data_IF_880542490230
#
_entry.id   IF_880542490230
#
_cell.length_a   1.000
_cell.length_b   1.000
_cell.length_c   1.000
_cell.angle_alpha   90.00
_cell.angle_beta   90.00
_cell.angle_gamma   90.00
#
_symmetry.space_group_name_H-M   'P 1'
#
loop_
_entity.id
_entity.type
_entity.pdbx_description
1 polymer ?
#
# COMPACT_ATOMS: atom_id res chain seq x y z
N UNK A 1 12.55 -27.14 -4.85
CA UNK A 1 12.07 -26.86 -3.41
C UNK A 1 12.57 -25.54 -2.88
N UNK A 2 11.94 -24.39 -3.03
CA UNK A 2 12.80 -23.05 -2.54
C UNK A 2 12.23 -22.95 -0.88
N UNK A 3 13.10 -22.55 -0.15
CA UNK A 3 13.25 -22.69 1.23
C UNK A 3 12.62 -20.92 1.62
N UNK A 4 11.39 -20.39 1.67
CA UNK A 4 10.95 -19.64 2.28
C UNK A 4 11.47 -19.24 3.99
N UNK A 5 12.49 -18.55 4.04
CA UNK A 5 13.29 -18.17 5.00
C UNK A 5 12.14 -16.95 5.64
N UNK A 6 11.28 -17.75 6.89
CA UNK A 6 10.55 -16.97 7.49
C UNK A 6 10.95 -16.10 8.96
N UNK A 7 11.38 -14.59 8.46
CA UNK A 7 12.06 -13.79 9.52
C UNK A 7 11.43 -13.68 10.50
N UNK A 8 11.85 -14.86 11.90
CA UNK A 8 11.39 -15.10 13.26
C UNK A 8 12.99 -13.84 13.61
N UNK A 9 11.66 -12.67 14.74
CA UNK A 9 12.50 -12.10 15.51
C UNK A 9 12.66 -12.65 16.63
N UNK A 10 13.67 -12.78 16.81
CA UNK A 10 13.86 -13.73 18.54
C UNK A 10 14.02 -12.42 19.33
N UNK A 11 12.52 -12.58 20.56
CA UNK A 11 12.70 -11.47 21.26
C UNK A 11 13.54 -11.56 22.57
N UNK A 12 14.16 -10.51 23.09
CA UNK A 12 15.31 -10.50 23.79
C UNK A 12 14.89 -9.38 24.71
N UNK A 13 14.34 -9.86 26.35
CA UNK A 13 13.94 -8.74 27.66
C UNK A 13 14.80 -8.06 27.27
N UNK A 14 14.65 -6.40 26.76
CA UNK A 14 15.83 -5.45 27.72
C UNK A 14 14.97 -4.75 28.50
N UNK A 15 15.86 -4.38 29.72
CA UNK A 15 15.22 -3.28 30.89
C UNK A 15 15.10 -2.00 30.61
N UNK A 16 13.95 -1.54 30.98
CA UNK A 16 13.19 -0.18 31.16
C UNK A 16 13.68 0.93 30.50
N UNK A 17 12.58 1.08 29.44
CA UNK A 17 12.45 2.25 29.15
C UNK A 17 11.26 2.63 28.84
N UNK A 18 10.31 4.11 29.77
CA UNK A 18 9.24 3.96 29.24
C UNK A 18 8.78 5.20 27.86
N UNK A 19 8.95 4.31 27.29
CA UNK A 19 8.68 4.76 26.03
C UNK A 19 7.73 3.58 25.57
N UNK A 20 6.49 3.85 25.48
CA UNK A 20 5.29 3.60 25.26
C UNK A 20 5.52 3.42 23.75
N UNK A 21 5.40 2.56 23.20
CA UNK A 21 5.50 1.75 21.82
C UNK A 21 4.36 2.35 20.87
N UNK A 22 5.16 3.58 20.13
CA UNK A 22 4.19 4.38 19.21
C UNK A 22 4.00 3.30 18.13
N UNK A 23 2.06 2.82 18.59
CA UNK A 23 2.04 2.01 17.41
C UNK A 23 1.42 2.67 16.14
N UNK A 24 2.70 2.92 15.48
CA UNK A 24 1.96 3.11 13.89
C UNK A 24 0.67 2.18 13.05
N UNK A 25 -0.36 2.45 13.62
CA UNK A 25 -1.60 1.83 13.21
C UNK A 25 -2.06 2.73 11.60
N UNK A 26 -0.81 2.42 10.27
CA UNK A 26 -1.51 2.02 9.40
C UNK A 26 -1.03 0.55 8.95
N UNK A 27 -1.58 0.61 7.72
CA UNK A 27 -1.07 -0.89 6.92
C UNK A 27 0.56 -0.94 6.84
N UNK A 28 1.10 -1.71 7.44
CA UNK A 28 2.08 -1.56 8.00
C UNK A 28 3.49 -1.54 6.82
N UNK A 29 4.30 -0.06 6.37
CA UNK A 29 5.27 -1.10 5.04
C UNK A 29 5.96 -2.23 4.60
N UNK A 30 5.91 -2.64 3.89
CA UNK A 30 5.75 -3.85 3.13
C UNK A 30 7.56 -4.19 3.61
N UNK A 31 8.08 -5.65 4.28
CA UNK A 31 8.85 -5.69 4.65
C UNK A 31 9.98 -5.42 3.88
N UNK A 32 11.24 -5.29 4.20
CA UNK A 32 12.29 -4.85 2.95
C UNK A 32 12.56 -5.62 1.76
N UNK A 33 12.59 -6.84 2.29
CA UNK A 33 12.82 -7.87 1.16
C UNK A 33 11.67 -7.69 0.12
N UNK A 34 10.13 -7.64 0.24
CA UNK A 34 9.34 -7.58 -0.68
C UNK A 34 9.18 -5.97 -1.34
N UNK A 35 9.83 -5.00 -0.96
CA UNK A 35 9.55 -3.75 -1.49
C UNK A 35 9.99 -3.44 -2.78
N UNK A 36 11.11 -4.43 -3.10
CA UNK A 36 11.48 -4.06 -4.43
C UNK A 36 10.62 -5.15 -5.44
N UNK A 37 9.71 -5.81 -4.87
CA UNK A 37 9.00 -6.82 -6.11
C UNK A 37 7.62 -5.89 -6.20
N UNK A 38 7.37 -5.18 -5.14
CA UNK A 38 5.55 -4.54 -5.44
C UNK A 38 6.44 -3.17 -5.57
N UNK A 39 7.03 -2.68 -5.58
CA UNK A 39 7.96 -1.29 -6.72
C UNK A 39 8.23 -1.54 -8.31
N UNK A 40 8.46 -3.17 -8.73
CA UNK A 40 8.71 -3.09 -9.97
C UNK A 40 7.86 -2.66 -10.68
N UNK A 41 7.77 -2.34 -12.13
CA UNK A 41 6.94 -2.51 -13.36
C UNK A 41 6.31 -3.78 -14.48
N UNK A 42 7.65 -4.16 -14.10
CA UNK A 42 7.45 -5.89 -14.46
C UNK A 42 6.48 -6.92 -13.93
N UNK A 43 6.50 -6.80 -12.68
CA UNK A 43 5.45 -7.77 -11.81
C UNK A 43 3.68 -6.81 -11.57
N UNK A 44 4.16 -5.63 -12.13
CA UNK A 44 2.63 -4.95 -12.22
C UNK A 44 2.55 -4.43 -11.05
N UNK A 45 3.52 -4.34 -10.07
CA UNK A 45 3.41 -3.87 -8.56
C UNK A 45 2.74 -2.25 -8.29
N UNK A 46 2.26 -1.91 -7.10
CA UNK A 46 0.67 -1.08 -6.73
C UNK A 46 1.42 -0.10 -6.44
N UNK A 47 2.93 -0.07 -6.21
CA UNK A 47 4.01 1.24 -5.58
C UNK A 47 4.76 1.75 -7.21
N UNK A 48 4.39 0.49 -8.00
CA UNK A 48 5.24 0.91 -9.66
C UNK A 48 4.64 2.66 -10.36
N UNK A 49 5.61 2.71 -10.27
CA UNK A 49 5.07 4.26 -12.12
C UNK A 49 4.11 3.66 -12.86
N UNK A 50 2.70 4.63 -13.00
CA UNK A 50 1.89 4.05 -14.29
C UNK A 50 2.77 4.06 -15.45
N UNK A 51 3.48 4.93 -15.83
CA UNK A 51 4.22 5.08 -17.19
C UNK A 51 5.18 3.94 -17.42
N UNK A 52 5.62 3.36 -16.02
CA UNK A 52 7.00 2.12 -16.30
C UNK A 52 5.87 0.98 -16.60
N UNK A 53 4.86 0.80 -16.06
CA UNK A 53 3.53 0.03 -16.26
C UNK A 53 3.45 -0.25 -17.77
N UNK A 54 3.07 0.73 -17.93
CA UNK A 54 2.61 0.78 -19.63
C UNK A 54 3.59 0.53 -20.49
N UNK A 55 5.04 0.80 -20.39
CA UNK A 55 5.88 0.25 -21.01
C UNK A 55 6.52 -1.19 -21.18
N UNK A 56 6.34 -1.68 -20.12
CA UNK A 56 6.38 -2.98 -19.60
C UNK A 56 5.28 -3.80 -20.38
N UNK A 57 4.25 -3.70 -20.57
CA UNK A 57 2.78 -4.18 -21.35
C UNK A 57 3.47 -3.56 -22.75
N UNK A 58 4.21 -2.91 -23.52
CA UNK A 58 4.68 -2.67 -24.71
C UNK A 58 5.78 -3.63 -24.89
N UNK A 59 6.60 -3.65 -24.59
CA UNK A 59 7.63 -4.61 -23.92
C UNK A 59 7.10 -5.95 -24.35
N UNK A 60 6.44 -6.17 -23.34
CA UNK A 60 5.56 -7.80 -23.50
C UNK A 60 5.24 -7.81 -24.81
N UNK A 61 4.47 -7.27 -25.38
CA UNK A 61 3.37 -7.65 -26.21
C UNK A 61 4.58 -7.19 -27.72
N UNK A 62 5.59 -7.29 -27.64
CA UNK A 62 7.15 -6.96 -28.81
C UNK A 62 7.44 -8.38 -28.35
N UNK A 63 7.66 -8.63 -27.33
CA UNK A 63 8.41 -10.07 -27.29
C UNK A 63 7.53 -11.45 -27.67
N UNK A 64 6.06 -11.29 -26.89
CA UNK A 64 4.92 -12.19 -27.50
C UNK A 64 4.57 -12.13 -28.51
N UNK A 65 4.78 -11.55 -29.50
CA UNK A 65 4.57 -10.93 -31.18
C UNK A 65 2.53 -10.58 -31.54
N UNK A 66 2.01 -10.36 -30.26
CA UNK A 66 0.86 -9.43 -30.23
C UNK A 66 0.94 -7.88 -30.26
N UNK A 67 -0.19 -7.56 -30.46
CA UNK A 67 -0.56 -5.83 -30.24
C UNK A 67 -1.56 -5.42 -29.01
N UNK A 68 -0.73 -4.53 -28.50
CA UNK A 68 -1.27 -4.00 -27.43
C UNK A 68 -2.59 -3.39 -27.61
N UNK A 69 -3.78 -3.40 -27.18
CA UNK A 69 -5.10 -2.67 -27.33
C UNK A 69 -4.75 -1.78 -26.66
N UNK A 70 -5.27 -0.51 -27.35
CA UNK A 70 -5.25 0.68 -26.45
C UNK A 70 -5.97 0.88 -25.71
N UNK A 71 -7.42 0.59 -25.24
CA UNK A 71 -8.18 0.37 -24.63
C UNK A 71 -7.72 0.44 -23.42
N UNK A 72 -7.87 1.30 -22.05
CA UNK A 72 -7.56 2.05 -20.86
C UNK A 72 -9.19 1.45 -20.40
N UNK A 73 -9.50 0.19 -19.99
CA UNK A 73 -10.20 -0.33 -19.16
C UNK A 73 -9.88 0.83 -18.05
N UNK A 74 -10.84 1.85 -17.24
CA UNK A 74 -10.40 2.13 -15.64
C UNK A 74 -10.91 1.43 -15.04
N UNK A 75 -10.09 0.41 -14.65
CA UNK A 75 -10.45 -0.27 -13.49
C UNK A 75 -10.03 0.62 -11.93
N UNK A 76 -10.80 0.75 -11.36
CA UNK A 76 -10.43 1.84 -10.36
C UNK A 76 -9.77 1.15 -8.91
N UNK A 77 -8.27 1.51 -8.98
CA UNK A 77 -7.31 0.95 -8.41
C UNK A 77 -7.31 1.27 -6.62
N UNK A 78 -7.20 0.51 -6.15
CA UNK A 78 -6.94 0.86 -4.53
C UNK A 78 -5.86 1.40 -4.25
N UNK A 79 -5.96 2.44 -3.35
CA UNK A 79 -4.72 3.60 -2.75
C UNK A 79 -4.03 2.25 -1.75
N UNK A 80 -2.96 2.81 -1.44
CA UNK A 80 -2.12 1.73 -0.74
C UNK A 80 -2.30 1.62 0.60
N UNK A 81 -3.02 2.31 1.10
CA UNK A 81 -3.38 2.46 2.73
C UNK A 81 -4.68 1.95 2.50
N UNK A 82 -5.56 1.83 1.50
CA UNK A 82 -6.97 1.74 1.79
C UNK A 82 -7.52 0.40 1.31
N UNK A 83 -7.91 -0.63 2.09
CA UNK A 83 -8.06 -1.77 2.68
C UNK A 83 -9.38 -2.21 1.73
N UNK A 84 -11.20 -1.72 1.88
CA UNK A 84 -12.10 -1.98 1.02
C UNK A 84 -12.02 -0.50 0.03
N UNK A 85 -12.38 -1.27 -1.23
CA UNK A 85 -12.70 -0.59 -2.19
C UNK A 85 -14.47 0.46 -1.95
N UNK A 86 -14.04 1.59 -2.05
CA UNK A 86 -14.98 2.33 -2.49
C UNK A 86 -15.49 2.96 -1.01
N UNK A 87 -14.52 2.24 0.01
CA UNK A 87 -14.81 2.81 1.89
C UNK A 87 -13.30 3.42 1.90
N UNK A 88 -13.10 4.78 2.29
CA UNK A 88 -12.11 5.46 2.61
C UNK A 88 -11.30 4.79 3.93
N UNK A 89 -10.01 5.17 3.96
CA UNK A 89 -9.70 5.31 5.68
C UNK A 89 -10.50 6.13 6.71
N UNK A 90 -10.42 5.50 7.99
CA UNK A 90 -11.29 6.21 9.15
C UNK A 90 -12.93 6.29 9.25
N UNK A 91 -13.46 5.68 8.04
CA UNK A 91 -14.49 5.95 7.79
C UNK A 91 -15.21 3.98 8.74
N UNK A 92 -16.54 4.78 9.08
CA UNK A 92 -17.15 3.99 10.34
C UNK A 92 -18.39 3.08 9.55
N UNK A 93 -18.02 1.84 9.37
CA UNK A 93 -19.67 0.84 9.11
C UNK A 93 -20.21 0.85 10.02
N UNK A 94 -21.79 1.09 10.33
CA UNK A 94 -22.69 0.70 10.99
C UNK A 94 -23.51 -0.43 9.94
N UNK A 95 -23.57 -1.87 10.46
CA UNK A 95 -23.99 -3.20 9.94
C UNK A 95 -26.00 -2.81 10.49
N UNK A 96 -25.91 -2.25 11.87
CA UNK A 96 -27.04 -1.82 11.72
C UNK A 96 -28.14 -1.01 11.07
N UNK A 97 -27.42 -0.20 10.69
CA UNK A 97 -28.38 1.11 10.17
C UNK A 97 -27.67 1.50 9.06
N UNK A 98 -26.95 0.17 8.27
CA UNK A 98 -26.22 0.32 6.93
C UNK A 98 -26.23 1.26 6.50
N UNK A 99 -25.48 2.15 7.40
CA UNK A 99 -24.27 3.37 7.02
C UNK A 99 -22.99 3.55 6.71
N UNK A 100 -22.65 4.68 6.22
CA UNK A 100 -20.98 4.68 6.51
C UNK A 100 -21.01 6.34 6.71
N UNK A 101 -20.22 6.57 8.00
CA UNK A 101 -19.90 7.88 8.63
C UNK A 101 -18.67 7.88 8.51
N UNK A 102 -18.00 9.41 8.08
CA UNK A 102 -17.03 9.74 7.72
C UNK A 102 -16.56 10.59 8.67
N UNK A 103 -15.06 10.54 9.34
CA UNK A 103 -14.87 11.37 10.22
C UNK A 103 -14.61 12.97 9.98
N UNK A 104 -15.42 13.64 11.05
CA UNK A 104 -15.79 15.17 11.13
C UNK A 104 -14.18 15.97 11.85
N UNK A 105 -13.95 15.03 12.65
CA UNK A 105 -12.48 15.86 13.22
C UNK A 105 -11.61 16.16 12.50
N UNK A 106 -10.97 17.22 12.54
CA UNK A 106 -10.41 17.81 11.98
C UNK A 106 -8.67 16.85 12.39
N UNK A 107 -8.19 16.46 13.04
CA UNK A 107 -7.04 16.09 13.81
C UNK A 107 -7.44 13.79 13.21
N UNK A 108 -8.40 13.43 13.37
CA UNK A 108 -8.46 12.11 12.92
C UNK A 108 -8.76 12.40 11.20
N UNK A 109 -9.40 13.31 10.70
CA UNK A 109 -9.31 12.97 9.09
C UNK A 109 -7.74 13.07 8.81
N UNK A 110 -6.77 14.24 9.22
CA UNK A 110 -5.51 14.13 9.00
C UNK A 110 -4.61 13.13 9.45
N UNK A 111 -4.92 11.87 10.38
CA UNK A 111 -4.22 11.25 10.29
C UNK A 111 -4.23 9.85 9.36
N UNK A 112 -5.56 9.73 8.94
CA UNK A 112 -6.23 8.43 8.09
C UNK A 112 -5.97 8.88 6.55
N UNK A 113 -5.92 10.84 6.37
CA UNK A 113 -5.69 10.77 5.15
C UNK A 113 -3.99 11.73 4.32
N UNK A 114 -3.54 11.45 5.37
CA UNK A 114 -2.05 10.95 5.30
C UNK A 114 -1.98 10.48 3.94
N UNK A 115 -1.82 10.72 2.79
CA UNK A 115 -1.12 9.97 1.31
C UNK A 115 0.16 10.33 1.99
N UNK A 116 0.94 8.66 1.61
CA UNK A 116 2.42 8.50 2.26
C UNK A 116 3.07 9.06 0.78
N UNK A 117 2.93 10.40 0.85
CA UNK A 117 4.13 11.12 0.36
C UNK A 117 5.77 10.87 1.43
N UNK A 118 6.45 9.88 0.96
CA UNK A 118 7.93 9.57 1.45
C UNK A 118 7.72 11.78 2.45
N UNK A 119 7.52 11.58 3.74
CA UNK A 119 7.96 12.99 4.21
C UNK A 119 8.85 13.36 4.13
N UNK A 120 9.36 13.90 2.88
CA UNK A 120 10.81 14.78 2.60
C UNK A 120 11.56 15.00 4.20
N UNK A 121 12.97 14.96 4.06
CA UNK A 121 13.55 14.89 5.04
C UNK A 121 13.23 16.27 5.78
N UNK A 122 12.90 16.01 7.12
CA UNK A 122 12.88 16.81 8.33
C UNK A 122 14.60 17.15 8.45
N UNK A 123 14.97 18.02 9.12
CA UNK A 123 16.41 18.48 8.70
C UNK A 123 17.18 17.97 9.88
#
# INVERSE_FOLDING_TARGET
MGEYKFCRRRWIPGRGSSQVPQFRLGKHLLPHCLSRYYTNALNRGYLAEAAEIQEARQRLGLVMGYKVPERKEHLEEKGPTQVFYGIPPGALVSLVDKKVFLPTNPIVKDYYQKDFVADKQFP
#
